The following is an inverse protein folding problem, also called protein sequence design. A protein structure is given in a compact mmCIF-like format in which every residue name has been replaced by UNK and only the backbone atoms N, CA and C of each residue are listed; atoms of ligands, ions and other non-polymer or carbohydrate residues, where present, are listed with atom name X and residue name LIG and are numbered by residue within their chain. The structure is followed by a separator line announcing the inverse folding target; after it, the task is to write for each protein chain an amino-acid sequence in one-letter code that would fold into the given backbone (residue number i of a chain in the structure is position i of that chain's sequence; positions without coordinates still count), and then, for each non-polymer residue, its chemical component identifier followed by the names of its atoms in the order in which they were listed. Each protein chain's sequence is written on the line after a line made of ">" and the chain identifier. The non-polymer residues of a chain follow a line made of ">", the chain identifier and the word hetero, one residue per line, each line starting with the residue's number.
data_IF_701721604750
#
_entry.id   IF_701721604750
#
_cell.length_a   1.000
_cell.length_b   1.000
_cell.length_c   1.000
_cell.angle_alpha   90.00
_cell.angle_beta   90.00
_cell.angle_gamma   90.00
#
_symmetry.space_group_name_H-M   'P 1'
#
loop_
_entity.id
_entity.type
_entity.pdbx_description
1 polymer ?
#
# COMPACT_ATOMS: atom_id res chain seq x y z
N UNK A 1 -10.56 19.54 11.35
CA UNK A 1 -10.58 19.47 13.17
C UNK A 1 -10.90 17.89 12.90
N UNK A 2 -10.49 17.37 14.02
CA UNK A 2 -11.14 15.83 14.84
C UNK A 2 -11.69 15.94 15.95
N UNK A 3 -12.41 15.77 16.92
CA UNK A 3 -13.20 15.64 17.89
C UNK A 3 -12.78 14.72 18.70
N UNK A 4 -12.68 14.20 19.99
CA UNK A 4 -12.32 13.17 20.69
C UNK A 4 -13.49 12.28 20.39
N UNK A 5 -14.33 12.71 19.87
CA UNK A 5 -15.60 11.67 19.76
C UNK A 5 -15.16 11.18 18.50
N UNK A 6 -14.61 11.74 17.21
CA UNK A 6 -14.17 11.60 15.84
C UNK A 6 -13.11 10.38 15.89
N UNK A 7 -12.18 10.19 17.04
CA UNK A 7 -11.23 9.07 17.24
C UNK A 7 -11.60 8.12 18.37
N UNK A 8 -12.15 8.33 19.17
CA UNK A 8 -12.75 7.43 19.92
C UNK A 8 -13.67 6.74 19.46
N UNK A 9 -14.23 6.75 18.27
CA UNK A 9 -15.15 6.00 17.41
C UNK A 9 -14.64 5.26 16.87
N UNK A 10 -13.28 5.77 15.84
CA UNK A 10 -12.82 5.13 14.94
C UNK A 10 -11.77 4.05 15.71
N UNK A 11 -11.22 4.28 16.82
CA UNK A 11 -10.25 3.42 17.89
C UNK A 11 -11.47 2.36 18.31
N UNK A 12 -13.26 2.42 18.60
CA UNK A 12 -13.87 1.36 19.35
C UNK A 12 -14.08 0.64 18.20
N UNK A 13 -14.25 0.97 16.64
CA UNK A 13 -14.70 0.65 15.85
C UNK A 13 -13.77 -0.45 14.90
N UNK A 14 -12.47 0.47 14.74
CA UNK A 14 -11.06 -0.55 14.99
C UNK A 14 -10.64 -1.77 15.67
N UNK A 15 -11.18 -1.84 16.88
CA UNK A 15 -11.48 -3.06 17.99
C UNK A 15 -12.41 -4.24 17.75
N UNK A 16 -13.08 -3.70 17.07
CA UNK A 16 -14.40 -4.93 16.64
C UNK A 16 -13.94 -5.28 15.32
N UNK A 17 -12.95 -5.18 14.47
CA UNK A 17 -12.23 -5.66 13.30
C UNK A 17 -10.99 -6.16 13.31
N UNK A 18 -9.94 -5.61 14.45
CA UNK A 18 -8.80 -6.14 14.62
C UNK A 18 -8.44 -6.95 15.85
N UNK A 19 -8.15 -8.43 15.87
CA UNK A 19 -8.69 -8.49 17.34
C UNK A 19 -7.18 -8.63 18.13
N UNK A 20 -6.69 -7.93 19.28
CA UNK A 20 -5.50 -7.42 19.80
C UNK A 20 -5.50 -8.86 20.92
N UNK A 21 -4.59 -9.42 21.71
CA UNK A 21 -4.90 -10.06 22.77
C UNK A 21 -4.22 -9.28 23.96
N UNK A 22 -4.28 -10.20 25.01
CA UNK A 22 -3.59 -9.55 26.34
C UNK A 22 -1.83 -9.72 26.03
N UNK A 23 -1.70 -10.99 25.79
CA UNK A 23 0.23 -11.07 25.54
C UNK A 23 0.41 -10.78 24.36
N UNK A 24 -0.22 -9.45 23.19
CA UNK A 24 0.38 -8.88 22.22
C UNK A 24 1.57 -7.74 23.17
N UNK A 25 2.20 -7.55 21.77
CA UNK A 25 2.78 -6.11 21.79
C UNK A 25 3.04 -5.81 20.39
N UNK A 26 2.54 -4.46 20.18
CA UNK A 26 2.91 -3.77 19.31
C UNK A 26 3.91 -2.89 19.03
N UNK A 27 4.20 -3.02 18.07
CA UNK A 27 5.39 -2.23 17.45
C UNK A 27 5.18 -0.76 16.45
N UNK A 28 5.41 0.47 17.16
CA UNK A 28 5.32 1.05 16.41
C UNK A 28 6.01 2.02 15.62
N UNK A 29 5.66 2.38 13.90
CA UNK A 29 7.37 2.35 13.27
C UNK A 29 6.75 3.93 12.29
N UNK A 30 5.48 4.53 12.49
CA UNK A 30 5.48 5.23 12.02
C UNK A 30 5.24 6.66 12.28
N UNK A 31 5.29 8.11 12.33
CA UNK A 31 5.20 9.12 13.11
C UNK A 31 4.35 9.14 13.49
N UNK A 32 3.64 9.43 14.63
CA UNK A 32 2.65 9.64 15.61
C UNK A 32 1.95 11.07 15.13
N UNK A 33 2.78 11.81 14.60
CA UNK A 33 2.03 13.04 14.00
C UNK A 33 0.76 12.36 12.86
N UNK A 34 0.83 11.31 12.34
CA UNK A 34 0.20 10.93 10.76
C UNK A 34 -1.08 10.15 11.55
N UNK A 35 -1.81 10.91 11.30
CA UNK A 35 -3.37 10.08 11.86
C UNK A 35 -3.35 8.24 12.04
N UNK A 36 -2.71 7.57 10.48
CA UNK A 36 -3.12 6.27 10.96
C UNK A 36 -2.17 5.65 11.89
N UNK A 37 -1.02 6.07 12.39
CA UNK A 37 -0.01 5.39 13.59
C UNK A 37 -0.68 6.17 15.04
N UNK A 38 -1.02 7.68 14.88
CA UNK A 38 -1.43 8.20 15.95
C UNK A 38 -2.86 6.92 16.49
N UNK A 39 -3.56 6.64 15.31
CA UNK A 39 -5.13 5.99 15.94
C UNK A 39 -4.63 4.41 16.27
N UNK A 40 -3.98 3.87 15.05
CA UNK A 40 -4.33 2.32 14.95
C UNK A 40 -2.63 1.98 16.16
N UNK A 41 -1.62 2.16 15.58
CA UNK A 41 -0.63 2.48 16.87
C UNK A 41 -0.43 2.59 17.83
N UNK A 42 -1.43 3.92 18.65
CA UNK A 42 -1.49 4.33 20.04
C UNK A 42 -2.53 3.99 21.14
N UNK A 43 -3.86 4.60 20.17
CA UNK A 43 -4.69 4.43 20.64
C UNK A 43 -5.59 3.42 20.70
N UNK A 44 -5.43 2.37 19.89
CA UNK A 44 -6.14 1.21 19.73
C UNK A 44 -5.74 0.50 20.35
N UNK A 45 -4.00 0.37 20.28
CA UNK A 45 -3.21 -0.89 21.70
C UNK A 45 -3.71 -0.29 23.09
N UNK A 46 -3.42 0.99 23.34
CA UNK A 46 -3.95 1.93 24.54
C UNK A 46 -5.44 1.22 25.56
N UNK A 47 -6.38 1.52 24.14
CA UNK A 47 -7.42 0.94 24.99
C UNK A 47 -7.95 -0.19 24.84
N UNK A 48 -6.91 -1.07 24.33
CA UNK A 48 -7.12 -2.57 24.58
C UNK A 48 -6.08 -3.19 25.61
N UNK A 49 -5.16 -2.63 26.54
CA UNK A 49 -4.44 -2.24 26.90
C UNK A 49 -3.14 -3.50 26.60
N UNK A 50 -2.59 -2.89 25.40
CA UNK A 50 -1.57 -3.70 24.85
C UNK A 50 0.15 -2.51 24.72
N UNK A 51 0.57 -3.28 25.54
CA UNK A 51 2.01 -2.83 25.22
C UNK A 51 2.50 -2.13 23.83
N UNK A 52 2.84 -0.99 23.89
CA UNK A 52 3.50 -0.04 22.61
C UNK A 52 5.16 -0.20 22.61
N UNK A 53 6.03 -0.70 21.84
CA UNK A 53 6.91 -0.49 21.90
C UNK A 53 7.40 0.38 20.48
N UNK A 54 8.36 1.70 20.87
CA UNK A 54 8.88 2.50 19.65
C UNK A 54 9.96 2.38 18.86
N UNK A 55 9.61 2.13 17.34
CA UNK A 55 11.32 2.17 17.10
C UNK A 55 12.29 3.36 17.34
N UNK A 56 13.42 2.90 17.27
CA UNK A 56 14.41 3.86 17.14
C UNK A 56 14.71 4.91 16.07
N UNK A 57 14.37 4.30 14.80
CA UNK A 57 14.30 4.82 13.22
C UNK A 57 13.79 3.72 12.27
N UNK A 58 13.48 4.18 11.00
CA UNK A 58 13.17 2.82 10.01
C UNK A 58 14.41 2.57 9.38
N UNK A 59 15.43 3.05 10.07
CA UNK A 59 16.82 2.04 9.44
C UNK A 59 17.43 1.30 10.22
N UNK A 60 17.25 1.06 11.41
CA UNK A 60 16.89 0.02 12.75
C UNK A 60 16.15 -0.57 13.01
N UNK A 61 14.82 -0.72 11.76
CA UNK A 61 13.99 -1.69 12.41
C UNK A 61 14.25 -2.76 12.52
N UNK A 62 14.84 -3.34 11.29
CA UNK A 62 15.37 -4.24 11.40
C UNK A 62 16.11 -5.06 13.33
N UNK A 63 17.02 -4.20 13.56
CA UNK A 63 17.41 -4.48 15.02
C UNK A 63 16.24 -4.63 16.32
N UNK A 64 15.33 -3.65 15.76
CA UNK A 64 13.96 -3.28 16.97
C UNK A 64 13.70 -4.60 16.87
N UNK A 65 13.25 -4.91 15.94
CA UNK A 65 12.15 -6.05 15.61
C UNK A 65 12.58 -7.96 16.22
N UNK A 66 14.41 -7.51 16.15
CA UNK A 66 14.54 -8.84 16.42
C UNK A 66 14.78 -8.49 17.98
N UNK A 67 14.96 -7.49 18.55
CA UNK A 67 15.47 -7.28 20.06
C UNK A 67 13.67 -7.08 21.00
N UNK A 68 12.92 -6.61 20.31
CA UNK A 68 11.56 -6.68 20.98
C UNK A 68 10.43 -7.82 20.63
N UNK A 69 10.66 -8.32 19.82
CA UNK A 69 9.98 -9.36 19.55
C UNK A 69 8.64 -9.50 19.48
N UNK A 70 7.67 -8.30 18.49
CA UNK A 70 6.76 -7.82 18.40
C UNK A 70 5.49 -8.87 17.94
N UNK A 71 4.58 -9.03 18.74
CA UNK A 71 3.34 -10.05 17.88
C UNK A 71 2.14 -8.92 16.87
N UNK A 72 2.43 -7.70 17.00
CA UNK A 72 1.44 -7.02 16.01
C UNK A 72 2.22 -5.77 15.44
N UNK A 73 2.19 -5.27 14.35
CA UNK A 73 2.79 -4.68 13.59
C UNK A 73 2.11 -3.60 12.83
N UNK A 74 1.59 -2.00 13.07
CA UNK A 74 1.33 -1.41 12.39
C UNK A 74 2.40 -0.98 11.37
N UNK A 75 2.14 -0.93 9.75
CA UNK A 75 3.14 -0.12 8.99
C UNK A 75 2.46 -0.08 7.70
N UNK A 76 3.13 0.27 6.41
CA UNK A 76 3.31 1.31 5.37
C UNK A 76 3.63 -0.01 4.23
N UNK A 77 2.54 -0.31 3.31
CA UNK A 77 3.48 -1.38 2.58
C UNK A 77 5.00 -1.55 1.85
N UNK A 78 5.34 -0.15 1.97
CA UNK A 78 6.85 -0.14 1.74
C UNK A 78 7.88 -0.79 2.93
N UNK A 79 7.39 -0.61 3.88
CA UNK A 79 8.23 -1.91 4.93
C UNK A 79 8.26 -3.17 4.48
N UNK A 80 7.02 -4.34 4.32
CA UNK A 80 7.30 -5.17 3.77
C UNK A 80 7.56 -5.42 2.04
N UNK A 81 7.76 -4.50 1.30
CA UNK A 81 7.95 -4.62 -0.18
C UNK A 81 9.91 -4.57 0.47
N UNK A 82 10.39 -3.55 1.01
CA UNK A 82 11.77 -4.02 1.71
C UNK A 82 12.15 -4.79 2.24
N UNK A 83 11.39 -5.73 2.80
CA UNK A 83 11.79 -7.14 3.40
C UNK A 83 11.60 -8.04 2.32
N UNK A 84 10.48 -8.17 1.72
CA UNK A 84 10.50 -9.12 0.33
C UNK A 84 11.82 -9.00 -0.45
N UNK A 85 12.17 -7.74 -1.00
CA UNK A 85 13.01 -7.65 -1.72
C UNK A 85 14.30 -7.91 -1.15
N UNK A 86 14.79 -7.78 0.00
CA UNK A 86 16.16 -8.70 0.80
C UNK A 86 16.09 -10.05 0.62
N UNK A 87 14.75 -11.01 1.39
CA UNK A 87 14.41 -12.09 1.01
C UNK A 87 14.70 -12.37 -0.31
N UNK A 88 14.12 -11.98 -1.42
CA UNK A 88 14.24 -12.30 -2.70
C UNK A 88 15.94 -12.49 -3.32
N UNK A 89 16.29 -11.27 -2.90
CA UNK A 89 18.33 -11.24 -2.89
C UNK A 89 18.82 -11.88 -3.19
N UNK A 90 18.42 -12.67 -1.35
CA UNK A 90 18.97 -13.44 -0.20
C UNK A 90 18.95 -14.97 -0.85
N UNK A 91 17.91 -14.98 -1.78
CA UNK A 91 17.48 -16.34 -2.05
C UNK A 91 18.16 -16.29 -3.72
N UNK A 92 18.65 -15.40 -4.23
CA UNK A 92 18.75 -15.17 -5.76
C UNK A 92 20.21 -16.20 -5.89
N UNK A 93 21.11 -16.29 -5.16
CA UNK A 93 22.30 -17.60 -5.19
C UNK A 93 22.16 -18.66 -5.26
N UNK A 94 20.61 -19.17 -4.65
CA UNK A 94 20.28 -20.74 -4.48
C UNK A 94 18.89 -21.13 -4.94
N UNK A 95 19.49 -21.41 -6.50
CA UNK A 95 18.07 -21.53 -7.28
C UNK A 95 16.89 -23.03 -6.82
N UNK A 96 17.61 -23.87 -5.36
CA UNK A 96 16.60 -24.68 -4.62
C UNK A 96 16.17 -23.63 -3.91
N UNK A 97 16.52 -23.32 -2.60
CA UNK A 97 16.25 -22.15 -1.80
C UNK A 97 15.02 -21.11 -2.46
N UNK A 98 15.12 -20.69 -3.88
CA UNK A 98 13.95 -20.29 -4.13
C UNK A 98 13.30 -20.62 -4.56
N UNK A 99 13.57 -22.52 -5.14
CA UNK A 99 12.19 -22.91 -5.48
C UNK A 99 11.28 -23.36 -4.40
N UNK A 100 11.80 -24.16 -3.06
CA UNK A 100 11.36 -24.34 -1.66
C UNK A 100 10.63 -22.67 -1.20
N UNK A 101 10.93 -21.54 -1.40
CA UNK A 101 10.49 -20.85 -1.28
C UNK A 101 8.69 -20.40 -1.80
N UNK A 102 9.19 -20.25 -3.22
CA UNK A 102 7.91 -19.80 -3.93
C UNK A 102 7.20 -21.07 -3.84
N UNK A 103 7.37 -22.87 -3.99
CA UNK A 103 6.36 -23.18 -3.28
C UNK A 103 5.95 -23.42 -1.85
N UNK A 104 6.54 -22.77 -1.19
CA UNK A 104 5.87 -22.92 0.05
C UNK A 104 5.14 -21.99 0.34
N UNK A 105 5.19 -20.80 -0.53
CA UNK A 105 4.38 -19.63 -0.27
C UNK A 105 3.01 -19.67 -1.43
N UNK A 106 3.15 -20.92 -2.32
CA UNK A 106 2.14 -20.70 -3.46
C UNK A 106 1.13 -22.10 -1.94
N UNK A 107 1.78 -22.99 -1.86
CA UNK A 107 1.10 -24.20 -0.59
C UNK A 107 -0.02 -23.24 0.56
N UNK A 108 0.80 -22.40 1.33
CA UNK A 108 0.58 -21.52 2.12
C UNK A 108 -1.37 -20.52 1.68
N UNK A 109 -0.72 -19.76 0.22
CA UNK A 109 -1.51 -19.43 0.22
C UNK A 109 -2.76 -19.71 -0.65
N UNK A 110 -2.14 -21.07 -1.23
CA UNK A 110 -3.55 -22.14 -1.26
C UNK A 110 -4.71 -22.57 -0.49
N UNK A 111 -3.83 -22.63 1.08
CA UNK A 111 -4.86 -22.85 2.29
C UNK A 111 -5.46 -21.63 2.56
N UNK A 112 -5.00 -20.70 2.62
CA UNK A 112 -5.74 -19.01 2.75
C UNK A 112 -6.92 -18.77 2.15
N UNK A 113 -6.79 -19.32 0.65
CA UNK A 113 -7.64 -19.22 -0.04
C UNK A 113 -8.84 -20.80 -0.13
N UNK A 114 -8.65 -21.85 0.69
CA UNK A 114 -9.38 -22.63 1.41
C UNK A 114 -9.14 -23.93 0.12
N UNK A 115 -8.36 -24.10 -0.56
CA UNK A 115 -8.36 -24.86 -1.71
C UNK A 115 -7.21 -25.80 -1.90
N UNK A 116 -6.80 -25.36 -0.55
CA UNK A 116 -5.67 -26.23 -0.19
C UNK A 116 -5.99 -27.80 0.29
N UNK A 117 -5.60 -28.92 -0.64
CA UNK A 117 -6.05 -30.56 -0.43
C UNK A 117 -5.01 -31.05 0.79
N UNK A 118 -5.84 -32.27 1.78
CA UNK A 118 -4.77 -32.70 2.98
C UNK A 118 -3.49 -32.56 2.74
N UNK A 119 -2.75 -33.09 1.34
CA UNK A 119 -1.50 -33.56 1.15
C UNK A 119 -0.77 -31.90 1.12
N UNK A 120 -1.29 -30.89 0.26
CA UNK A 120 -0.76 -29.61 0.08
C UNK A 120 -0.75 -29.32 1.94
N UNK A 121 -1.65 -29.42 2.46
CA UNK A 121 -1.92 -28.78 3.72
C UNK A 121 -0.67 -29.59 4.72
N UNK A 122 -0.52 -30.80 4.69
CA UNK A 122 0.59 -31.33 5.29
C UNK A 122 2.41 -31.29 4.88
N UNK A 123 2.32 -30.86 3.73
CA UNK A 123 3.25 -30.63 3.18
C UNK A 123 3.95 -29.30 3.64
N UNK A 124 2.82 -27.93 3.43
CA UNK A 124 3.15 -26.55 4.27
C UNK A 124 3.27 -26.68 5.10
N UNK A 125 2.94 -27.45 6.15
CA UNK A 125 3.34 -28.12 7.43
C UNK A 125 4.32 -28.36 7.77
N UNK A 126 5.08 -29.22 7.03
CA UNK A 126 6.66 -29.56 7.13
C UNK A 126 7.40 -28.08 6.71
N UNK A 127 7.27 -27.66 5.37
CA UNK A 127 7.95 -26.81 4.56
C UNK A 127 8.32 -25.68 5.22
N UNK A 128 7.20 -24.95 6.05
CA UNK A 128 6.18 -23.58 6.64
C UNK A 128 7.87 -23.33 7.59
N UNK A 129 8.12 -24.10 8.33
CA UNK A 129 8.68 -23.61 10.01
C UNK A 129 10.63 -23.48 8.96
N UNK A 130 10.76 -24.54 8.14
CA UNK A 130 11.89 -24.54 7.57
C UNK A 130 12.33 -23.54 6.77
N UNK A 131 11.23 -22.82 6.12
CA UNK A 131 11.36 -21.95 4.86
C UNK A 131 11.11 -20.61 5.27
N UNK A 132 9.64 -20.63 6.08
CA UNK A 132 9.43 -19.49 6.39
C UNK A 132 9.94 -19.06 7.88
N UNK A 133 10.11 -19.55 9.02
CA UNK A 133 10.90 -19.28 10.07
C UNK A 133 12.03 -18.56 9.82
N UNK A 134 13.08 -18.84 9.12
CA UNK A 134 14.32 -18.12 8.82
C UNK A 134 13.94 -16.50 8.47
N UNK A 135 12.86 -16.07 7.78
CA UNK A 135 12.40 -14.84 6.78
C UNK A 135 11.02 -14.47 7.95
N UNK A 136 10.27 -14.90 8.97
CA UNK A 136 9.60 -14.42 9.98
C UNK A 136 10.39 -14.02 11.09
N UNK A 137 11.50 -14.91 11.54
CA UNK A 137 12.61 -14.31 12.43
C UNK A 137 13.75 -13.04 12.59
N UNK A 138 13.22 -12.68 10.81
CA UNK A 138 13.69 -11.38 11.18
C UNK A 138 12.96 -10.37 11.25
N UNK A 139 11.36 -10.60 11.53
CA UNK A 139 10.50 -10.05 11.78
C UNK A 139 10.28 -9.55 12.77
N UNK A 140 10.88 -10.58 13.72
CA UNK A 140 10.97 -10.95 15.25
C UNK A 140 10.48 -12.05 15.90
N UNK A 141 10.37 -13.10 14.93
CA UNK A 141 9.93 -14.37 14.78
C UNK A 141 8.82 -14.84 15.65
N UNK A 142 7.77 -13.66 16.70
CA UNK A 142 6.46 -13.80 17.11
C UNK A 142 5.42 -12.77 16.21
N UNK A 143 5.95 -12.24 15.28
CA UNK A 143 4.90 -11.68 14.80
C UNK A 143 3.90 -12.08 14.13
N UNK A 144 2.24 -12.58 14.32
CA UNK A 144 1.32 -12.96 14.27
C UNK A 144 0.82 -11.76 13.58
N UNK A 145 0.64 -10.53 13.26
CA UNK A 145 -0.68 -10.01 12.69
C UNK A 145 0.18 -8.41 12.30
N UNK A 146 0.18 -8.35 10.91
CA UNK A 146 0.53 -7.19 10.13
C UNK A 146 -0.76 -6.22 10.15
N UNK A 147 -1.00 -5.43 10.19
CA UNK A 147 -2.08 -4.36 10.16
C UNK A 147 -1.17 -3.04 8.95
N UNK A 148 -1.85 -3.44 7.42
CA UNK A 148 -1.15 -2.42 6.32
C UNK A 148 -1.94 -1.63 6.03
N UNK A 149 -1.39 -0.40 6.01
CA UNK A 149 -2.31 0.93 5.17
C UNK A 149 -1.78 2.06 4.77
N UNK A 150 -2.08 3.07 4.45
CA UNK A 150 -1.74 4.29 3.82
C UNK A 150 -1.08 4.29 2.12
N UNK A 151 -1.12 3.42 1.91
CA UNK A 151 -0.49 3.40 0.54
C UNK A 151 -1.75 2.09 0.27
N UNK A 152 -1.89 1.63 -1.54
CA UNK A 152 -2.16 0.42 -1.65
C UNK A 152 -0.76 -0.45 -1.32
N UNK A 153 -1.39 -2.28 -1.00
CA UNK A 153 -0.63 -2.99 -0.81
C UNK A 153 -0.27 -4.17 -2.24
N UNK A 154 0.57 -4.14 -2.83
CA UNK A 154 0.82 -4.73 -3.92
C UNK A 154 0.54 -6.27 -3.22
N UNK A 155 -0.34 -6.90 -4.67
CA UNK A 155 -0.72 -8.43 -4.33
C UNK A 155 0.28 -9.56 -3.79
N UNK A 156 1.22 -9.36 -4.76
CA UNK A 156 2.70 -10.10 -5.08
C UNK A 156 2.88 -9.97 -3.07
N UNK A 157 3.07 -8.81 -2.73
CA UNK A 157 3.23 -8.67 -1.53
C UNK A 157 2.96 -9.53 -0.51
N UNK A 158 1.42 -9.27 -0.38
CA UNK A 158 0.01 -9.65 0.50
C UNK A 158 0.69 -10.84 0.10
N UNK A 159 0.69 -11.84 -1.26
CA UNK A 159 0.48 -13.35 -1.15
C UNK A 159 1.82 -13.56 -0.35
N UNK A 160 3.13 -13.34 -0.30
CA UNK A 160 4.67 -13.84 0.03
C UNK A 160 4.03 -13.93 1.52
N UNK A 161 3.79 -13.13 2.25
CA UNK A 161 3.68 -13.23 3.63
C UNK A 161 2.64 -13.57 4.06
N UNK A 162 1.49 -13.48 3.58
CA UNK A 162 0.20 -14.62 3.61
C UNK A 162 0.66 -15.91 3.51
N UNK A 163 1.42 -16.34 2.04
CA UNK A 163 1.45 -17.71 2.05
C UNK A 163 2.44 -18.19 2.62
N UNK A 164 3.47 -17.40 3.63
CA UNK A 164 4.04 -17.96 4.63
C UNK A 164 3.76 -18.14 6.10
N UNK A 165 2.44 -17.25 6.55
CA UNK A 165 1.73 -17.71 7.13
C UNK A 165 1.38 -16.42 8.46
N UNK A 166 1.85 -15.61 8.37
CA UNK A 166 1.66 -14.08 8.64
C UNK A 166 0.27 -13.61 8.43
N UNK A 167 -0.63 -13.47 9.46
CA UNK A 167 -1.84 -12.87 9.12
C UNK A 167 -1.33 -11.48 9.00
N UNK A 168 -1.62 -10.88 7.45
CA UNK A 168 -1.86 -9.45 6.59
C UNK A 168 -3.07 -8.74 6.14
N UNK A 169 -3.08 -7.92 7.08
CA UNK A 169 -4.33 -7.12 6.81
C UNK A 169 -4.12 -6.04 6.22
N UNK A 170 -5.05 -5.20 4.94
CA UNK A 170 -5.09 -4.02 4.30
C UNK A 170 -6.47 -3.32 5.02
N UNK A 171 -5.99 -1.72 5.29
CA UNK A 171 -7.17 -0.99 5.81
C UNK A 171 -6.85 0.32 4.50
N UNK A 172 -7.82 0.91 4.71
CA UNK A 172 -8.36 2.08 3.84
C UNK A 172 -8.77 3.60 4.82
N UNK A 173 -8.22 4.60 4.66
CA UNK A 173 -8.29 5.56 5.16
C UNK A 173 -7.80 6.99 5.01
N UNK A 174 -8.35 8.18 5.32
CA UNK A 174 -7.98 9.09 5.28
C UNK A 174 -7.87 9.96 6.92
N UNK A 175 -6.99 10.80 6.84
CA UNK A 175 -6.80 12.09 7.89
C UNK A 175 -8.63 12.72 8.51
N UNK A 176 -8.91 12.95 7.34
CA UNK A 176 -10.96 13.42 7.39
C UNK A 176 -11.44 12.44 8.31
N UNK A 177 -11.36 11.00 7.68
CA UNK A 177 -12.53 10.00 8.72
C UNK A 177 -11.64 9.63 9.89
N UNK A 178 -10.78 9.93 10.84
CA UNK A 178 -10.17 9.90 12.11
C UNK A 178 -9.41 8.46 12.36
N UNK A 179 -8.14 7.85 11.64
CA UNK A 179 -8.60 7.40 10.16
C UNK A 179 -9.29 6.41 9.49
N UNK A 180 -9.41 5.33 10.05
CA UNK A 180 -9.99 3.96 9.11
C UNK A 180 -11.69 4.30 8.62
N UNK A 181 -11.20 4.10 7.48
CA UNK A 181 -12.80 3.57 6.94
C UNK A 181 -12.89 2.54 6.58
N UNK A 182 -12.28 1.61 6.23
CA UNK A 182 -12.28 0.05 5.85
C UNK A 182 -11.23 -1.02 6.57
N UNK A 183 -11.79 -1.56 6.69
CA UNK A 183 -9.99 -3.05 7.09
C UNK A 183 -10.46 -4.49 6.79
N UNK A 184 -9.84 -5.11 6.14
CA UNK A 184 -9.74 -6.58 6.07
C UNK A 184 -10.04 -6.94 7.87
N UNK A 185 -10.80 -8.12 7.55
CA UNK A 185 -10.88 -9.09 9.04
C UNK A 185 -10.02 -10.66 9.00
N UNK A 186 -9.14 -11.02 10.02
CA UNK A 186 -8.76 -12.57 10.08
C UNK A 186 -9.87 -13.31 9.40
N UNK A 187 -10.80 -13.46 9.98
CA UNK A 187 -11.57 -14.81 9.00
C UNK A 187 -12.45 -14.14 8.16
N UNK A 188 -12.31 -13.26 6.98
CA UNK A 188 -12.93 -12.45 6.05
C UNK A 188 -11.53 -11.39 5.30
N UNK A 189 -10.58 -11.92 4.98
CA UNK A 189 -9.72 -11.10 4.49
C UNK A 189 -9.41 -11.24 2.93
N UNK A 190 -9.51 -10.21 2.04
CA UNK A 190 -9.17 -10.28 0.97
C UNK A 190 -8.15 -8.91 0.64
N UNK A 191 -6.72 -9.78 0.11
CA UNK A 191 -6.13 -8.51 -0.19
C UNK A 191 -6.10 -8.37 -1.50
N UNK A 192 -7.27 -8.55 -2.46
CA UNK A 192 -7.34 -7.54 -3.71
C UNK A 192 -8.12 -6.50 -2.94
N UNK A 193 -8.78 -5.91 -2.23
CA UNK A 193 -9.77 -5.16 -1.33
C UNK A 193 -9.01 -4.32 0.02
N UNK A 194 -9.59 -3.40 0.29
CA UNK A 194 -9.21 -2.97 1.96
C UNK A 194 -10.17 -2.92 2.51
N UNK A 195 -11.15 -4.10 2.65
CA UNK A 195 -12.10 -5.22 3.31
C UNK A 195 -13.27 -4.24 3.51
N UNK A 196 -14.34 -4.55 4.32
CA UNK A 196 -15.41 -4.05 4.46
C UNK A 196 -15.50 -2.50 5.59
N UNK A 197 -16.63 -1.92 5.28
CA UNK A 197 -15.78 0.00 5.73
C UNK A 197 -16.40 -0.96 7.44
N UNK A 198 -15.97 0.27 8.35
CA UNK A 198 -15.91 -0.25 9.82
C UNK A 198 -17.30 0.13 10.87
N UNK A 199 -17.65 -0.50 11.58
CA UNK A 199 -18.77 -0.37 12.04
C UNK A 199 -19.17 0.98 12.38
N UNK A 200 -20.60 1.15 11.91
CA UNK A 200 -21.04 2.27 12.22
C UNK A 200 -20.85 3.99 11.00
N UNK A 201 -20.11 3.42 10.27
CA UNK A 201 -19.33 3.90 8.81
C UNK A 201 -20.20 3.43 7.45
N UNK A 202 -21.21 4.50 7.10
CA UNK A 202 -21.54 3.92 5.78
C UNK A 202 -20.92 4.53 4.78
N UNK A 203 -20.66 3.99 3.66
CA UNK A 203 -19.94 4.36 1.92
C UNK A 203 -20.76 4.23 1.11
N UNK A 204 -20.58 5.19 0.02
CA UNK A 204 -21.76 4.63 -1.66
C UNK A 204 -20.40 5.02 -2.14
N UNK A 205 -20.50 4.89 -3.84
CA UNK A 205 -19.99 5.79 -4.92
C UNK A 205 -21.20 6.44 -5.40
N UNK A 206 -20.41 7.54 -5.93
CA UNK A 206 -21.32 8.42 -6.76
C UNK A 206 -21.18 8.01 -7.85
N UNK A 207 -21.80 8.74 -8.82
CA UNK A 207 -21.73 8.74 -10.95
C UNK A 207 -20.47 9.10 -11.20
N UNK A 208 -19.55 9.30 -10.35
CA UNK A 208 -18.36 9.67 -10.70
C UNK A 208 -17.39 8.85 -10.52
N UNK A 209 -17.99 7.71 -9.47
CA UNK A 209 -16.45 6.66 -9.17
C UNK A 209 -16.24 7.01 -8.05
N UNK A 210 -16.27 8.20 -7.03
CA UNK A 210 -15.70 8.34 -6.11
C UNK A 210 -16.55 7.70 -4.73
N UNK A 211 -15.66 7.45 -4.23
CA UNK A 211 -15.70 7.07 -2.76
C UNK A 211 -16.61 8.50 -1.55
N UNK A 212 -17.76 7.73 -1.04
CA UNK A 212 -18.27 9.00 0.07
C UNK A 212 -18.54 8.28 0.87
N UNK A 213 -18.03 8.80 2.61
CA UNK A 213 -17.75 8.31 3.70
C UNK A 213 -18.63 8.96 4.44
N UNK A 214 -19.45 8.56 5.39
CA UNK A 214 -20.54 8.97 6.54
C UNK A 214 -20.38 8.18 8.01
N UNK A 215 -20.03 8.90 8.93
CA UNK A 215 -20.25 8.31 10.06
C UNK A 215 -19.86 8.95 11.38
N UNK A 216 -19.77 8.60 12.49
CA UNK A 216 -19.11 9.51 13.33
C UNK A 216 -17.65 10.35 13.68
N UNK A 217 -16.57 9.01 12.70
CA UNK A 217 -15.51 8.94 12.35
C UNK A 217 -14.81 10.38 11.57
N UNK A 218 -16.10 11.24 10.95
CA UNK A 218 -15.93 12.03 10.38
C UNK A 218 -15.65 13.56 10.60
N UNK A 219 -14.82 14.27 10.00
CA UNK A 219 -14.15 15.35 10.56
C UNK A 219 -15.33 16.11 10.41
N UNK A 220 -15.36 17.72 11.28
CA UNK A 220 -15.94 18.57 11.32
C UNK A 220 -15.64 19.25 10.43
N UNK A 221 -14.49 19.09 10.01
CA UNK A 221 -14.13 20.12 8.45
C UNK A 221 -12.86 20.78 9.02
N UNK A 222 -12.29 21.57 7.52
CA UNK A 222 -11.16 22.42 7.72
C UNK A 222 -10.85 23.59 8.49
N UNK A 223 -9.72 24.01 9.52
CA UNK A 223 -9.79 24.95 10.17
C UNK A 223 -9.24 26.53 9.47
N UNK A 224 -10.61 26.95 9.90
CA UNK A 224 -10.47 27.97 9.04
C UNK A 224 -11.12 28.20 7.60
N UNK A 225 -11.14 26.97 7.57
CA UNK A 225 -11.39 27.30 5.81
C UNK A 225 -13.06 26.45 4.89
N UNK A 226 -14.01 27.41 4.90
CA UNK A 226 -15.50 26.57 5.33
C UNK A 226 -15.80 26.55 3.99
N UNK A 227 -15.21 27.50 2.84
CA UNK A 227 -15.36 26.70 1.70
C UNK A 227 -14.93 25.39 1.00
N UNK A 228 -13.54 25.47 1.35
CA UNK A 228 -12.91 23.90 1.35
C UNK A 228 -13.71 23.01 1.93
N UNK A 229 -14.20 22.74 3.19
CA UNK A 229 -15.09 21.94 3.78
C UNK A 229 -16.24 21.76 3.09
N UNK A 230 -16.77 22.92 2.59
CA UNK A 230 -18.25 22.64 1.56
C UNK A 230 -17.89 21.73 0.31
N UNK A 231 -16.75 21.90 -0.14
CA UNK A 231 -16.55 21.57 -1.49
C UNK A 231 -16.27 19.58 -1.12
N UNK A 232 -15.82 19.08 0.17
CA UNK A 232 -15.62 17.92 0.20
C UNK A 232 -16.74 17.29 1.16
N UNK A 233 -17.75 17.74 2.20
CA UNK A 233 -18.61 17.76 3.11
C UNK A 233 -20.02 18.30 2.85
N UNK A 234 -21.05 17.58 2.61
CA UNK A 234 -22.14 17.51 2.53
C UNK A 234 -22.90 17.73 3.65
N UNK A 235 -24.35 19.22 3.15
CA UNK A 235 -25.08 18.91 4.12
C UNK A 235 -25.47 17.93 4.82
N UNK A 236 -25.99 16.51 4.51
CA UNK A 236 -25.91 15.20 5.18
C UNK A 236 -24.70 14.49 5.72
N UNK A 237 -24.02 15.07 5.88
CA UNK A 237 -22.43 14.69 6.32
C UNK A 237 -21.89 13.56 5.79
N UNK A 238 -22.39 13.42 4.30
CA UNK A 238 -21.56 12.67 3.43
C UNK A 238 -19.99 13.65 3.32
N UNK A 239 -18.49 12.82 3.25
CA UNK A 239 -17.53 12.95 3.10
C UNK A 239 -17.02 12.35 1.46
N UNK A 240 -16.55 12.93 0.36
CA UNK A 240 -16.38 12.96 -0.65
C UNK A 240 -14.58 12.83 -0.41
N UNK A 241 -14.35 11.70 -0.54
CA UNK A 241 -12.88 11.15 -0.65
C UNK A 241 -12.08 11.80 -1.32
N UNK A 242 -12.25 12.03 -3.11
CA UNK A 242 -11.61 12.11 -3.78
C UNK A 242 -11.05 10.96 -4.14
N UNK A 243 -11.39 9.55 -3.59
CA UNK A 243 -10.62 8.22 -3.92
C UNK A 243 -12.00 7.64 -5.27
N UNK A 244 -11.26 6.92 -5.88
CA UNK A 244 -12.10 6.62 -7.00
C UNK A 244 -12.38 5.27 -6.55
N UNK A 245 -13.48 4.71 -6.50
CA UNK A 245 -13.65 3.04 -5.67
C UNK A 245 -14.64 2.45 -6.88
N UNK A 246 -14.69 0.75 -5.87
CA UNK A 246 -15.46 0.22 -6.44
C UNK A 246 -15.73 -0.91 -5.21
N UNK A 247 -17.29 -0.91 -5.13
CA UNK A 247 -17.58 -2.12 -3.84
C UNK A 247 -18.21 -3.11 -4.68
N UNK A 248 -17.68 -4.13 -4.08
CA UNK A 248 -17.99 -5.45 -4.52
C UNK A 248 -18.33 -6.41 -3.32
N UNK A 249 -19.30 -7.33 -3.32
CA UNK A 249 -19.89 -7.84 -2.14
C UNK A 249 -19.52 -7.49 -0.96
N UNK A 250 -20.20 -6.22 -0.81
CA UNK A 250 -19.34 -5.24 0.39
C UNK A 250 -18.21 -4.65 0.53
N UNK A 251 -17.27 -5.29 0.01
CA UNK A 251 -16.20 -5.06 0.37
C UNK A 251 -15.49 -3.97 -0.57
N UNK A 252 -14.35 -2.55 -0.08
CA UNK A 252 -13.86 -1.54 -1.14
C UNK A 252 -12.65 -1.50 -1.71
N UNK A 253 -12.80 -1.53 -2.89
CA UNK A 253 -11.52 -1.95 -4.30
C UNK A 253 -11.48 -0.67 -4.74
N UNK A 254 -10.05 0.06 -4.12
CA UNK A 254 -9.59 1.55 -4.35
C UNK A 254 -9.44 0.93 -5.52
N UNK A 255 -9.41 2.65 -6.45
CA UNK A 255 -8.81 2.21 -7.60
C UNK A 255 -8.11 3.52 -8.64
N UNK A 256 -8.12 4.41 -7.12
CA UNK A 256 -6.91 5.41 -7.26
C UNK A 256 -7.88 6.67 -6.98
N UNK A 257 -6.91 8.23 -7.22
CA UNK A 257 -7.36 9.58 -6.65
C UNK A 257 -7.68 10.43 -7.72
N UNK A 258 -8.99 10.47 -7.68
CA UNK A 258 -9.92 11.70 -8.89
C UNK A 258 -8.27 12.57 -9.36
N UNK A 259 -7.90 13.61 -8.35
CA UNK A 259 -6.68 14.42 -8.57
C UNK A 259 -5.49 13.86 -9.17
N UNK A 260 -5.17 12.61 -9.06
CA UNK A 260 -3.93 11.98 -9.46
C UNK A 260 -3.89 10.49 -11.47
N UNK A 261 -5.54 11.28 -12.01
CA UNK A 261 -5.68 11.09 -13.01
C UNK A 261 -5.22 11.40 -13.97
N UNK A 262 -4.18 10.70 -14.73
CA UNK A 262 -3.83 11.54 -16.04
C UNK A 262 -4.93 11.61 -17.25
N UNK A 263 -5.52 12.76 -17.72
CA UNK A 263 -5.91 13.08 -19.04
C UNK A 263 -4.79 12.56 -19.98
N UNK A 264 -4.71 12.27 -20.84
CA UNK A 264 -4.32 12.13 -22.08
C UNK A 264 -5.02 13.24 -22.98
N UNK A 265 -4.00 13.70 -24.27
CA UNK A 265 -4.43 14.27 -24.87
C UNK A 265 -5.78 13.71 -25.96
N UNK A 266 -5.65 12.62 -26.31
CA UNK A 266 -6.92 11.99 -26.76
C UNK A 266 -8.05 12.22 -25.91
N UNK A 267 -8.17 12.54 -24.65
CA UNK A 267 -9.04 12.48 -23.29
C UNK A 267 -9.66 11.33 -23.16
N UNK A 268 -8.71 10.25 -23.52
CA UNK A 268 -8.88 9.16 -22.60
C UNK A 268 -8.16 9.20 -20.60
N UNK A 269 -8.57 8.31 -20.06
CA UNK A 269 -8.50 8.86 -18.37
C UNK A 269 -7.21 7.57 -17.64
N UNK A 270 -6.00 7.68 -17.27
CA UNK A 270 -5.55 6.91 -17.05
C UNK A 270 -5.07 6.87 -15.22
N UNK A 271 -5.61 6.19 -14.54
CA UNK A 271 -5.55 5.84 -13.00
C UNK A 271 -3.78 5.42 -13.25
N UNK A 272 -2.74 6.11 -12.90
CA UNK A 272 -1.09 5.91 -12.90
C UNK A 272 -1.39 4.83 -11.47
N UNK A 273 -2.19 4.76 -10.82
CA UNK A 273 -1.51 4.05 -9.58
C UNK A 273 -1.29 2.40 -9.80
N UNK A 274 -2.31 1.55 -10.14
CA UNK A 274 -2.68 1.11 -10.70
C UNK A 274 -1.55 0.31 -11.41
N UNK A 275 -1.23 1.30 -12.47
CA UNK A 275 -0.11 0.59 -13.40
C UNK A 275 1.53 1.09 -13.11
N UNK A 276 1.33 2.03 -11.73
CA UNK A 276 2.64 1.94 -11.13
C UNK A 276 3.25 1.32 -10.23
N UNK A 277 2.44 0.18 -9.69
CA UNK A 277 1.78 -0.47 -8.75
C UNK A 277 2.37 -2.16 -9.43
N UNK A 278 1.78 -2.30 -10.37
CA UNK A 278 2.21 -3.22 -11.66
C UNK A 278 3.31 -3.46 -11.80
N UNK A 279 4.08 -1.94 -12.29
CA UNK A 279 5.43 -1.51 -12.67
C UNK A 279 6.51 -2.18 -11.40
N UNK A 280 6.30 -1.78 -9.98
CA UNK A 280 6.71 -2.07 -8.88
C UNK A 280 7.12 -3.65 -8.56
N UNK A 281 6.02 -4.94 -9.26
CA UNK A 281 5.87 -6.03 -9.14
C UNK A 281 7.55 -6.58 -9.90
N UNK A 282 7.84 -5.95 -10.67
CA UNK A 282 9.15 -6.25 -11.74
C UNK A 282 10.33 -5.77 -10.68
N UNK A 283 11.52 -6.43 -10.18
CA UNK A 283 12.51 -6.14 -9.53
C UNK A 283 13.52 -5.03 -10.04
N UNK A 284 12.97 -5.36 -11.35
CA UNK A 284 14.21 -3.85 -12.01
C UNK A 284 13.66 -3.03 -11.48
N UNK A 285 12.50 -2.45 -11.24
CA UNK A 285 11.94 -0.91 -10.86
C UNK A 285 11.82 -0.74 -9.21
N UNK A 286 13.12 0.17 -8.67
CA UNK A 286 12.96 0.35 -7.44
C UNK A 286 11.98 1.26 -6.92
N UNK A 287 11.86 2.19 -7.81
CA UNK A 287 10.81 3.99 -7.25
C UNK A 287 10.13 3.90 -9.05
N UNK A 288 8.96 4.26 -9.28
CA UNK A 288 8.33 4.35 -9.77
C UNK A 288 7.58 5.70 -10.29
N UNK A 289 7.09 6.38 -11.32
CA UNK A 289 5.97 7.37 -11.31
C UNK A 289 5.86 7.55 -13.00
N UNK A 290 4.63 7.35 -13.42
CA UNK A 290 4.04 7.46 -14.60
C UNK A 290 3.98 9.35 -15.12
N UNK A 291 4.03 9.75 -15.83
CA UNK A 291 3.95 10.67 -16.75
C UNK A 291 3.26 10.98 -17.63
N UNK A 292 2.43 12.07 -18.10
CA UNK A 292 1.69 12.11 -19.30
C UNK A 292 0.13 12.78 -19.68
N UNK A 293 0.02 13.63 -18.32
CA UNK A 293 -0.90 14.91 -18.82
C UNK A 293 -1.04 15.77 -19.70
N UNK A 294 -1.90 15.38 -20.50
CA UNK A 294 -2.13 16.28 -21.49
C UNK A 294 -1.05 15.99 -22.97
N UNK A 295 -0.81 14.99 -23.06
CA UNK A 295 0.43 14.08 -23.53
C UNK A 295 -0.16 12.79 -24.61
N UNK A 296 0.19 12.53 -25.51
CA UNK A 296 -0.40 11.71 -26.36
C UNK A 296 0.48 9.91 -25.80
N UNK A 297 1.07 10.43 -24.93
CA UNK A 297 1.44 8.73 -24.75
C UNK A 297 1.87 9.61 -23.02
N UNK A 298 2.33 7.89 -22.70
CA UNK A 298 2.72 7.72 -21.09
C UNK A 298 4.54 7.96 -21.24
N UNK A 299 4.87 8.28 -20.00
CA UNK A 299 6.88 8.22 -20.14
C UNK A 299 6.64 8.10 -18.40
N UNK A 300 7.48 6.87 -18.15
CA UNK A 300 7.94 6.21 -16.94
C UNK A 300 9.03 7.05 -16.52
N UNK A 301 9.51 7.29 -15.57
CA UNK A 301 10.05 7.75 -14.64
C UNK A 301 10.36 6.56 -13.55
N UNK A 302 11.65 6.47 -13.81
CA UNK A 302 11.63 5.07 -13.02
C UNK A 302 13.68 5.00 -12.15
N UNK A 303 13.59 4.88 -11.05
CA UNK A 303 14.64 4.30 -10.33
C UNK A 303 15.13 3.02 -10.50
N UNK A 304 16.29 2.66 -10.95
CA UNK A 304 16.65 1.50 -11.56
C UNK A 304 18.27 1.27 -11.73
N UNK A 305 18.85 0.60 -11.65
CA UNK A 305 20.18 0.44 -11.44
C UNK A 305 20.42 -0.41 -13.04
N UNK A 306 19.51 -0.92 -14.34
CA UNK A 306 19.44 -0.64 -15.61
C UNK A 306 19.67 0.78 -16.38
N UNK A 307 20.31 0.36 -17.21
CA UNK A 307 20.16 1.97 -18.49
C UNK A 307 20.25 1.41 -19.44
N UNK A 308 19.51 0.42 -19.95
CA UNK A 308 19.05 0.55 -21.47
C UNK A 308 17.45 0.36 -21.61
N UNK A 309 17.09 1.65 -22.12
CA UNK A 309 15.76 2.14 -22.39
C UNK A 309 15.27 1.10 -23.11
N UNK A 310 15.90 0.25 -23.75
CA UNK A 310 15.14 -0.59 -24.75
C UNK A 310 14.36 -1.80 -23.90
N UNK A 311 15.22 -2.39 -22.71
CA UNK A 311 15.17 -3.57 -21.83
C UNK A 311 14.13 -2.81 -20.95
N UNK A 312 14.17 -1.54 -20.14
CA UNK A 312 13.19 -1.01 -19.18
C UNK A 312 11.64 -1.05 -19.66
N UNK A 313 11.39 -0.40 -21.25
CA UNK A 313 10.85 -0.33 -21.55
C UNK A 313 10.13 -1.92 -22.08
N UNK A 314 10.95 -2.89 -22.50
CA UNK A 314 10.19 -4.19 -22.89
C UNK A 314 9.24 -4.56 -21.32
N UNK A 315 10.30 -4.76 -19.82
CA UNK A 315 9.70 -5.13 -19.01
C UNK A 315 8.70 -4.15 -18.54
N UNK A 316 8.32 -3.12 -18.86
CA UNK A 316 7.27 -2.30 -18.38
C UNK A 316 6.35 -2.62 -19.34
N UNK A 317 6.24 -3.08 -20.39
CA UNK A 317 5.20 -3.36 -21.25
C UNK A 317 4.95 -5.09 -20.84
N UNK A 318 5.44 -5.65 -20.40
CA UNK A 318 5.28 -6.89 -19.95
C UNK A 318 4.27 -7.09 -18.81
N UNK A 319 4.75 -5.75 -17.74
CA UNK A 319 3.63 -5.76 -16.64
C UNK A 319 2.45 -5.39 -17.21
N UNK A 320 2.44 -4.30 -18.34
CA UNK A 320 1.39 -3.22 -18.10
C UNK A 320 0.51 -4.00 -19.25
N UNK A 321 0.48 -5.17 -19.83
CA UNK A 321 -0.07 -6.42 -20.74
C UNK A 321 -1.53 -6.41 -20.57
N UNK A 322 -2.28 -6.82 -19.29
CA UNK A 322 -3.24 -6.49 -18.93
C UNK A 322 -3.98 -5.53 -18.76
N UNK A 323 -3.60 -4.15 -18.75
CA UNK A 323 -3.82 -2.82 -18.93
C UNK A 323 -4.83 -2.17 -20.25
N UNK A 324 -5.54 -0.96 -20.25
CA UNK A 324 -6.17 -0.71 -21.20
C UNK A 324 -4.75 -0.48 -22.40
N UNK A 325 -5.23 0.04 -23.74
CA UNK A 325 -4.12 0.06 -24.57
C UNK A 325 -3.49 1.46 -24.52
N UNK A 326 -4.51 2.31 -23.64
CA UNK A 326 -3.72 3.34 -23.50
C UNK A 326 -2.51 3.90 -22.14
N UNK A 327 -2.67 2.30 -21.52
CA UNK A 327 -1.55 2.54 -20.66
C UNK A 327 -0.82 2.25 -20.71
N UNK A 328 0.25 2.57 -22.19
CA UNK A 328 1.77 1.73 -22.55
C UNK A 328 2.81 3.24 -22.28
N UNK A 329 3.42 2.74 -21.86
CA UNK A 329 4.98 3.37 -21.72
C UNK A 329 5.88 3.08 -23.12
N UNK A 330 6.18 4.53 -23.50
CA UNK A 330 6.67 4.55 -24.60
C UNK A 330 8.09 4.84 -24.54
N UNK A 331 8.55 5.80 -23.64
CA UNK A 331 9.82 6.16 -22.85
C UNK A 331 9.70 5.81 -21.62
N UNK A 332 11.44 5.94 -21.19
CA UNK A 332 12.05 5.52 -20.17
C UNK A 332 12.98 6.87 -19.56
N UNK A 333 12.39 7.57 -18.74
CA UNK A 333 13.69 8.47 -17.91
C UNK A 333 14.11 7.17 -16.80
N UNK A 334 15.34 6.85 -16.73
CA UNK A 334 16.11 5.83 -15.48
C UNK A 334 16.63 6.64 -14.98
N UNK A 335 16.80 6.67 -13.66
CA UNK A 335 17.40 7.24 -12.68
C UNK A 335 18.36 6.44 -11.54
N UNK A 336 18.97 6.89 -11.39
CA UNK A 336 20.40 6.00 -10.46
C UNK A 336 19.89 6.49 -9.12
N UNK A 337 19.31 7.28 -8.18
CA UNK A 337 19.17 7.99 -7.24
C UNK A 337 18.01 7.94 -6.91
N UNK A 338 17.99 7.32 -5.74
CA UNK A 338 15.99 6.78 -5.45
C UNK A 338 15.81 8.27 -4.74
N UNK A 339 14.62 8.69 -4.86
CA UNK A 339 13.75 9.35 -4.22
C UNK A 339 13.85 9.43 -2.74
N UNK A 340 13.98 10.38 -2.02
CA UNK A 340 14.13 10.42 -1.04
C UNK A 340 13.20 11.48 0.35
N UNK A 341 12.95 11.50 1.46
CA UNK A 341 12.07 11.93 2.21
C UNK A 341 13.21 13.00 2.56
N UNK A 342 14.50 13.27 2.21
CA UNK A 342 14.94 14.41 2.30
C UNK A 342 15.61 15.14 1.64
N UNK A 343 15.06 14.86 0.64
CA UNK A 343 15.23 15.69 -1.06
C UNK A 343 13.38 15.93 -0.99
N UNK A 344 12.59 15.72 0.21
CA UNK A 344 11.16 16.60 -0.07
C UNK A 344 10.59 15.96 -1.22
N UNK A 345 11.29 14.74 -2.12
CA UNK A 345 10.52 14.23 -2.93
C UNK A 345 9.46 12.69 -2.22
N UNK A 346 9.64 12.44 -1.42
CA UNK A 346 9.14 11.57 -0.26
C UNK A 346 8.02 12.21 0.47
N UNK A 347 6.38 11.93 0.89
CA UNK A 347 6.00 12.20 2.26
C UNK A 347 6.57 11.33 3.36
N UNK A 348 6.00 11.70 4.87
CA UNK A 348 6.43 10.82 5.78
C UNK A 348 6.18 9.48 5.89
N UNK A 349 5.48 9.21 5.39
CA UNK A 349 4.44 7.81 4.87
C UNK A 349 5.21 7.07 3.64
N UNK A 350 6.74 7.26 3.08
CA UNK A 350 7.29 7.19 1.99
C UNK A 350 6.47 7.01 0.54
N UNK A 351 5.57 7.89 0.52
CA UNK A 351 4.47 8.44 -0.92
C UNK A 351 5.22 9.15 -1.33
N UNK A 352 5.29 8.85 -3.07
CA UNK A 352 5.61 10.12 -3.70
C UNK A 352 5.14 11.39 -4.08
N UNK A 353 5.68 12.37 -3.83
CA UNK A 353 5.21 13.74 -4.06
C UNK A 353 5.25 13.97 -5.57
N UNK A 354 4.21 13.29 -6.47
CA UNK A 354 4.14 13.76 -7.93
C UNK A 354 4.23 14.71 -8.43
N UNK A 355 3.55 16.07 -7.65
CA UNK A 355 4.94 17.63 -8.12
C UNK A 355 6.10 18.08 -8.29
N UNK A 356 6.71 17.93 -6.28
CA UNK A 356 8.16 17.50 -6.46
C UNK A 356 8.68 16.83 -7.38
N UNK A 357 8.21 15.31 -7.73
CA UNK A 357 9.48 14.53 -9.00
C UNK A 357 8.91 15.03 -9.75
N UNK A 358 7.92 15.44 -10.76
CA UNK A 358 8.03 16.08 -11.64
C UNK A 358 8.78 17.38 -11.81
N UNK A 359 8.52 18.81 -10.98
CA UNK A 359 9.18 19.55 -11.33
C UNK A 359 10.84 19.44 -10.91
N UNK A 360 11.52 18.65 -10.17
CA UNK A 360 12.56 17.98 -10.29
C UNK A 360 13.19 17.43 -11.75
N UNK A 361 12.61 17.12 -11.92
CA UNK A 361 12.65 16.17 -13.37
C UNK A 361 12.45 17.05 -14.95
N UNK A 362 11.36 18.42 -14.28
CA UNK A 362 10.78 19.15 -15.96
C UNK A 362 11.52 19.06 -17.27
N UNK A 363 12.82 19.74 -16.86
CA UNK A 363 13.66 19.49 -18.22
C UNK A 363 13.65 18.13 -18.82
N UNK A 364 14.36 17.36 -17.84
CA UNK A 364 14.17 15.54 -18.63
C UNK A 364 12.75 15.05 -19.39
N UNK A 365 11.77 15.22 -18.36
CA UNK A 365 10.50 14.84 -19.06
C UNK A 365 9.99 15.86 -20.51
N UNK A 366 10.64 16.72 -20.16
CA UNK A 366 9.74 18.15 -21.11
C UNK A 366 10.68 17.64 -22.57
N UNK A 367 11.97 17.17 -22.82
CA UNK A 367 12.87 16.85 -23.62
C UNK A 367 12.48 15.40 -24.46
N UNK A 368 12.08 14.76 -23.44
CA UNK A 368 11.71 13.24 -24.34
C UNK A 368 10.65 13.31 -25.15
N UNK A 369 9.69 14.48 -24.51
CA UNK A 369 8.19 14.73 -25.46
C UNK A 369 8.44 15.27 -26.69
N UNK A 370 9.54 16.73 -26.32
CA UNK A 370 9.99 17.05 -27.72
C UNK A 370 10.45 16.37 -28.88
N UNK A 371 11.74 15.30 -28.62
CA UNK A 371 12.93 15.04 -29.24
C UNK A 371 11.67 13.29 -29.36
N UNK A 372 10.54 12.94 -29.10
CA UNK A 372 9.66 12.41 -29.40
C UNK A 372 8.39 12.69 -30.51
N UNK A 373 8.36 13.69 -30.84
CA UNK A 373 8.01 14.35 -32.40
C UNK A 373 8.29 14.13 -33.37
N UNK A 374 9.81 13.62 -33.50
CA UNK A 374 10.69 13.73 -34.65
C UNK A 374 10.20 12.21 -35.37
N UNK A 375 10.33 10.90 -34.70
CA UNK A 375 10.27 10.14 -35.48
C UNK A 375 8.45 9.14 -35.49
N UNK A 376 7.78 9.59 -36.76
CA UNK A 376 6.77 9.03 -37.67
C UNK A 376 7.06 9.69 -39.09
#
# INVERSE_FOLDING_TARGET
>A
MLSHRNILSNVAAALEVVSLHPGDVLISVLPLSHMFERTCGYYVPLKAGVPVAYTRSINQLAEDLAFLKPTVMVAVPRVFQRFLARVEQALAASPLKRALFSLTVALGWRKFEGRAGKVEQSLFRLLQPRVAGPVLNRLGGRLRLAVVGGAPLELRVARSFIGLGLSMLQGYGLTEASPVVAGNREHDNDPVSVGAPLPGVAVRVNEAGELLVRGPSVMLGYWHSPQATAAVLDAEGWLNTGDLAEIRAGKIIIKGRTKDILVLSNGEKVSPQDAEMALLDDPLFEQVMLVGEGRAYLVLLAVTQESDERTLIKHAKARLKSFSRWVRVRRVIALREPWTLAEGLLTTTLKVKRNAVYDKYRERIESVYRNGIRTV
#
